data_IF_870282893177
#
_entry.id   IF_870282893177
#
_cell.length_a   1.000
_cell.length_b   1.000
_cell.length_c   1.000
_cell.angle_alpha   90.00
_cell.angle_beta   90.00
_cell.angle_gamma   90.00
#
_symmetry.space_group_name_H-M   'P 1'
#
loop_
_entity.id
_entity.type
_entity.pdbx_description
1 polymer ?
#
# COMPACT_ATOMS: atom_id res chain seq x y z
N UNK A 1 -26.35 -27.98 8.39
CA UNK A 1 -25.42 -27.02 7.41
C UNK A 1 -25.50 -25.71 7.35
N UNK A 2 -26.52 -24.83 7.46
CA UNK A 2 -26.64 -23.22 7.25
C UNK A 2 -25.63 -22.64 8.75
N UNK A 3 -25.93 -22.87 9.64
CA UNK A 3 -25.46 -22.63 10.69
C UNK A 3 -23.63 -22.44 11.07
N UNK A 4 -23.36 -23.82 10.12
CA UNK A 4 -21.86 -23.53 9.92
C UNK A 4 -21.20 -22.81 9.11
N UNK A 5 -21.86 -22.50 7.94
CA UNK A 5 -21.77 -21.81 7.09
C UNK A 5 -21.93 -20.19 7.77
N UNK A 6 -22.26 -19.83 8.11
CA UNK A 6 -22.63 -18.26 8.99
C UNK A 6 -21.86 -17.86 9.79
N UNK A 7 -20.51 -18.89 10.40
CA UNK A 7 -19.35 -18.46 10.98
C UNK A 7 -18.48 -18.09 9.96
N UNK A 8 -17.47 -16.88 10.57
CA UNK A 8 -16.29 -16.86 9.90
C UNK A 8 -15.11 -17.95 9.61
N UNK A 9 -14.73 -18.02 8.37
CA UNK A 9 -13.57 -18.78 8.05
C UNK A 9 -12.19 -18.87 8.72
N UNK A 10 -11.58 -19.76 9.88
CA UNK A 10 -10.66 -19.52 9.88
C UNK A 10 -9.40 -19.81 9.31
N UNK A 11 -8.71 -19.28 9.17
CA UNK A 11 -7.20 -18.71 8.31
C UNK A 11 -5.98 -19.07 9.50
N UNK A 12 -5.27 -20.05 8.83
CA UNK A 12 -3.68 -20.01 9.94
C UNK A 12 -3.07 -19.30 9.18
N UNK A 13 -2.30 -18.22 9.87
CA UNK A 13 -1.39 -17.19 8.87
C UNK A 13 -0.24 -18.06 8.61
N UNK A 14 0.25 -18.87 9.30
CA UNK A 14 1.95 -19.94 9.44
C UNK A 14 1.75 -21.45 8.64
N UNK A 15 0.57 -21.79 7.70
CA UNK A 15 0.17 -22.09 6.20
C UNK A 15 1.10 -22.18 5.59
N UNK A 16 1.75 -23.22 4.98
CA UNK A 16 2.87 -23.43 4.22
C UNK A 16 2.42 -22.21 3.04
N UNK A 17 1.37 -22.54 2.31
CA UNK A 17 0.80 -21.43 1.26
C UNK A 17 1.31 -20.08 1.32
N UNK A 18 0.75 -19.65 3.24
CA UNK A 18 0.52 -18.20 3.72
C UNK A 18 2.24 -17.48 3.76
N UNK A 19 3.15 -18.75 3.90
CA UNK A 19 4.67 -18.68 4.68
C UNK A 19 5.21 -18.20 3.14
N UNK A 20 5.38 -19.08 1.50
CA UNK A 20 5.94 -18.60 0.56
C UNK A 20 5.11 -17.53 -0.43
N UNK A 21 4.26 -16.93 0.10
CA UNK A 21 3.36 -15.46 -0.05
C UNK A 21 4.65 -14.49 0.39
N UNK A 22 4.67 -14.47 1.76
CA UNK A 22 5.72 -13.90 2.50
C UNK A 22 6.84 -13.54 1.78
N UNK A 23 7.67 -14.72 1.90
CA UNK A 23 8.95 -15.01 1.38
C UNK A 23 9.51 -13.99 0.04
N UNK A 24 7.94 -14.66 -1.28
CA UNK A 24 8.12 -14.05 -2.19
C UNK A 24 7.68 -12.52 -2.25
N UNK A 25 7.44 -12.16 -1.45
CA UNK A 25 7.23 -10.43 -0.68
C UNK A 25 7.97 -10.04 -0.69
N UNK A 26 8.70 -10.70 0.77
CA UNK A 26 10.08 -10.25 1.21
C UNK A 26 11.14 -10.02 0.30
N UNK A 27 11.02 -10.81 -1.06
CA UNK A 27 12.03 -10.80 -1.84
C UNK A 27 12.21 -9.94 -2.34
N UNK A 28 11.17 -9.05 -2.92
CA UNK A 28 10.39 -7.81 -3.75
C UNK A 28 11.00 -6.55 -2.83
N UNK A 29 10.72 -6.57 -1.68
CA UNK A 29 10.75 -5.53 -0.53
C UNK A 29 12.21 -5.57 -1.00
N UNK A 30 13.18 -6.69 -0.93
CA UNK A 30 14.65 -6.39 -0.42
C UNK A 30 15.42 -6.26 -2.13
N UNK A 31 14.47 -6.10 -2.93
CA UNK A 31 15.15 -5.64 -4.47
C UNK A 31 15.00 -3.91 -4.38
N UNK A 32 13.64 -3.75 -3.78
CA UNK A 32 12.83 -2.40 -3.89
C UNK A 32 13.91 -1.75 -3.05
N UNK A 33 14.25 -1.92 -1.42
CA UNK A 33 15.22 -1.26 -0.62
C UNK A 33 16.58 -0.89 -1.50
N UNK A 34 17.31 -2.42 -1.92
CA UNK A 34 18.68 -2.32 -3.04
C UNK A 34 18.45 -0.67 -3.70
N UNK A 35 17.10 -1.12 -4.58
CA UNK A 35 17.09 -0.32 -5.48
C UNK A 35 16.96 1.75 -5.04
N UNK A 36 16.17 1.67 -4.13
CA UNK A 36 16.20 2.74 -3.75
C UNK A 36 17.84 3.42 -2.85
N UNK A 37 18.43 2.38 -2.24
CA UNK A 37 19.88 2.71 -1.69
C UNK A 37 20.60 3.06 -2.91
N UNK A 38 20.60 2.63 -4.14
CA UNK A 38 21.19 2.81 -5.35
C UNK A 38 20.99 4.44 -6.28
N UNK A 39 19.54 4.72 -5.95
CA UNK A 39 18.98 5.70 -6.35
C UNK A 39 19.35 6.93 -5.42
N UNK A 40 19.84 6.69 -4.36
CA UNK A 40 19.83 8.08 -3.48
C UNK A 40 21.01 8.08 -3.16
N UNK A 41 21.98 6.82 -3.44
CA UNK A 41 23.77 7.28 -3.68
C UNK A 41 23.65 7.62 -5.25
N UNK A 42 23.09 7.74 -6.47
CA UNK A 42 23.15 8.20 -7.24
C UNK A 42 22.90 9.35 -7.52
N UNK A 43 21.75 10.01 -7.15
CA UNK A 43 21.20 11.18 -6.58
C UNK A 43 22.33 11.75 -5.84
N UNK A 44 23.16 11.35 -4.53
CA UNK A 44 24.00 12.03 -3.86
C UNK A 44 25.17 12.24 -4.53
N UNK A 45 25.71 11.18 -5.73
CA UNK A 45 26.50 11.87 -6.29
C UNK A 45 26.65 12.78 -7.72
N UNK A 46 25.20 12.85 -7.83
CA UNK A 46 24.90 13.18 -9.29
C UNK A 46 25.52 15.04 -9.46
N UNK A 47 25.63 15.69 -7.98
CA UNK A 47 26.49 16.59 -8.03
C UNK A 47 27.96 17.24 -8.27
N UNK A 48 28.17 15.43 -8.63
CA UNK A 48 29.87 16.29 -8.72
C UNK A 48 30.86 15.69 -9.84
N UNK A 49 30.61 16.65 -10.02
CA UNK A 49 31.66 17.02 -11.70
C UNK A 49 32.92 16.70 -11.27
N UNK A 50 34.35 16.38 -11.82
CA UNK A 50 35.12 16.31 -11.97
C UNK A 50 35.60 17.05 -13.03
N UNK A 51 36.26 18.40 -12.68
CA UNK A 51 36.69 19.15 -13.98
C UNK A 51 37.97 18.84 -14.02
N UNK A 52 37.89 19.06 -15.91
CA UNK A 52 40.19 18.74 -15.83
C UNK A 52 40.79 19.66 -15.41
N UNK A 53 41.98 19.42 -15.78
CA UNK A 53 43.03 20.75 -15.50
C UNK A 53 42.94 21.89 -16.40
N UNK A 54 42.68 21.46 -17.65
CA UNK A 54 42.55 22.02 -18.81
C UNK A 54 41.06 22.60 -19.20
N UNK A 55 41.09 24.03 -19.13
CA UNK A 55 39.51 25.30 -19.14
C UNK A 55 38.83 24.60 -20.19
N UNK A 56 39.44 24.28 -21.05
CA UNK A 56 38.77 24.34 -22.77
C UNK A 56 38.05 22.70 -22.95
N UNK A 57 38.82 21.63 -22.06
CA UNK A 57 37.39 20.91 -21.92
C UNK A 57 36.38 20.61 -21.36
N UNK A 58 36.10 21.55 -20.42
CA UNK A 58 35.31 21.62 -19.70
C UNK A 58 33.99 21.56 -20.23
N UNK A 59 33.34 21.70 -20.88
CA UNK A 59 32.06 21.99 -22.12
C UNK A 59 31.92 20.30 -22.53
N UNK A 60 33.59 19.86 -22.72
CA UNK A 60 32.76 18.31 -23.44
C UNK A 60 32.83 17.75 -22.01
N UNK A 61 33.07 17.86 -21.23
CA UNK A 61 33.38 16.90 -19.78
C UNK A 61 32.00 16.90 -19.02
N UNK A 62 31.38 18.01 -19.01
CA UNK A 62 30.11 18.46 -18.38
C UNK A 62 29.17 17.67 -19.72
N UNK A 63 29.11 17.42 -21.08
CA UNK A 63 28.33 17.35 -22.24
C UNK A 63 28.58 15.27 -21.76
N UNK A 64 29.46 14.55 -21.61
CA UNK A 64 29.59 13.80 -21.13
C UNK A 64 28.88 13.30 -20.24
N UNK A 65 29.07 14.14 -19.00
CA UNK A 65 28.47 13.57 -17.68
C UNK A 65 26.84 14.00 -17.57
N UNK A 66 26.51 14.61 -18.21
CA UNK A 66 24.99 14.71 -18.40
C UNK A 66 24.67 13.66 -19.11
N UNK A 67 24.71 13.52 -20.01
CA UNK A 67 24.62 12.12 -20.98
C UNK A 67 25.02 10.54 -19.99
N UNK A 68 25.84 10.05 -19.15
CA UNK A 68 26.27 9.40 -18.17
C UNK A 68 24.80 9.36 -17.05
N UNK A 69 24.71 10.54 -16.67
CA UNK A 69 23.51 10.58 -15.54
C UNK A 69 22.40 10.21 -15.92
N UNK A 70 21.86 10.61 -17.63
CA UNK A 70 20.59 10.67 -18.17
C UNK A 70 20.54 9.00 -18.72
N UNK A 71 21.90 8.30 -18.95
CA UNK A 71 21.91 6.33 -19.04
C UNK A 71 21.25 5.81 -17.36
N UNK A 72 22.15 6.52 -16.26
CA UNK A 72 22.10 5.87 -15.40
C UNK A 72 21.08 6.00 -14.84
N UNK A 73 20.04 7.37 -14.48
CA UNK A 73 18.76 7.48 -14.31
C UNK A 73 17.43 6.51 -15.51
N UNK A 74 17.85 6.18 -16.24
CA UNK A 74 17.45 5.17 -17.49
C UNK A 74 17.18 4.59 -17.21
N UNK A 75 18.41 3.38 -16.37
CA UNK A 75 18.54 2.19 -15.89
C UNK A 75 17.69 1.82 -14.49
N UNK A 76 17.92 3.01 -14.04
CA UNK A 76 17.25 2.49 -12.92
C UNK A 76 15.86 2.95 -12.66
N UNK A 77 15.19 3.50 -13.89
CA UNK A 77 13.83 3.97 -14.06
C UNK A 77 13.10 2.59 -14.75
N UNK A 78 14.13 1.59 -15.53
CA UNK A 78 13.89 0.85 -16.30
C UNK A 78 13.82 -0.52 -15.19
N UNK A 79 14.73 -0.50 -14.58
CA UNK A 79 14.52 -1.47 -13.23
C UNK A 79 13.16 -1.23 -12.54
N UNK A 80 12.65 -0.38 -12.10
CA UNK A 80 11.66 0.04 -11.34
C UNK A 80 10.52 -0.43 -12.04
N UNK A 81 10.27 -0.15 -13.12
CA UNK A 81 8.96 -0.41 -14.07
C UNK A 81 8.99 -1.84 -14.18
N UNK A 82 10.33 -2.94 -14.10
CA UNK A 82 10.49 -4.32 -14.14
C UNK A 82 10.15 -4.57 -12.88
N UNK A 83 10.20 -4.12 -11.57
CA UNK A 83 9.81 -4.54 -10.11
C UNK A 83 8.50 -4.29 -10.01
N UNK A 84 8.02 -3.02 -10.37
CA UNK A 84 6.33 -2.59 -10.34
C UNK A 84 5.31 -3.82 -11.48
N UNK A 85 5.72 -4.50 -12.58
CA UNK A 85 5.48 -5.54 -13.06
C UNK A 85 5.75 -6.68 -12.22
N UNK A 86 6.68 -7.54 -11.64
CA UNK A 86 6.66 -8.11 -10.52
C UNK A 86 6.21 -8.21 -9.50
N UNK A 87 5.47 -7.18 -8.59
CA UNK A 87 5.12 -6.53 -7.73
C UNK A 87 3.48 -6.76 -8.76
N UNK A 88 2.60 -6.18 -9.51
CA UNK A 88 1.76 -6.37 -10.13
C UNK A 88 1.18 -8.28 -10.30
N UNK A 89 2.35 -8.90 -10.93
CA UNK A 89 2.09 -10.14 -10.83
C UNK A 89 2.12 -11.16 -9.92
N UNK A 90 3.01 -10.66 -8.43
CA UNK A 90 2.92 -11.27 -7.51
C UNK A 90 1.15 -11.37 -6.89
N UNK A 91 0.92 -9.60 -6.95
CA UNK A 91 -0.73 -9.55 -6.55
C UNK A 91 -1.56 -10.62 -7.08
N UNK A 92 -1.64 -10.50 -7.97
CA UNK A 92 -2.43 -11.37 -9.29
C UNK A 92 -2.07 -12.50 -8.33
N UNK A 93 -1.03 -13.16 -8.72
CA UNK A 93 -0.75 -15.02 -8.61
C UNK A 93 -1.48 -15.26 -6.76
N UNK A 94 -1.16 -14.62 -6.10
CA UNK A 94 -1.62 -15.05 -5.13
C UNK A 94 -2.97 -15.10 -4.43
N UNK A 95 -3.83 -13.75 -4.72
CA UNK A 95 -4.78 -13.71 -4.50
C UNK A 95 -5.91 -14.20 -5.46
N UNK A 96 -6.72 -15.48 -4.59
CA UNK A 96 -7.54 -15.90 -5.30
C UNK A 96 -8.41 -15.38 -5.76
N UNK A 97 -9.01 -15.39 -6.87
CA UNK A 97 -10.09 -14.70 -8.15
C UNK A 97 -10.01 -13.16 -8.37
N UNK A 98 -9.16 -12.70 -8.79
CA UNK A 98 -9.19 -11.73 -9.49
C UNK A 98 -8.17 -11.14 -10.18
N UNK A 99 -7.89 -12.29 -11.13
CA UNK A 99 -7.17 -12.24 -12.23
C UNK A 99 -8.30 -12.67 -13.63
N UNK A 100 -8.38 -11.63 -14.34
CA UNK A 100 -9.24 -11.87 -15.96
C UNK A 100 -8.50 -12.85 -16.76
N UNK A 101 -8.79 -14.43 -16.94
CA UNK A 101 -8.33 -14.57 -18.23
C UNK A 101 -8.71 -14.01 -19.08
N UNK A 102 -8.05 -13.02 -19.84
CA UNK A 102 -7.59 -12.91 -21.38
C UNK A 102 -6.86 -13.34 -22.08
N UNK A 103 -7.06 -13.68 -23.40
CA UNK A 103 -6.81 -14.50 -23.83
C UNK A 103 -4.97 -14.88 -24.10
N UNK A 104 -4.10 -13.70 -23.27
CA UNK A 104 -2.68 -13.33 -23.79
C UNK A 104 -2.05 -12.61 -22.80
N UNK A 105 -2.56 -11.97 -21.56
CA UNK A 105 -2.47 -10.92 -20.68
C UNK A 105 -2.89 -11.25 -19.62
N UNK A 106 -2.55 -11.66 -18.35
CA UNK A 106 -3.26 -11.70 -17.39
C UNK A 106 -3.58 -10.34 -16.67
N UNK A 107 -4.72 -9.38 -16.52
CA UNK A 107 -4.61 -8.08 -16.13
C UNK A 107 -5.74 -8.13 -14.50
N UNK A 108 -4.99 -6.96 -13.36
CA UNK A 108 -5.83 -7.40 -12.46
C UNK A 108 -7.51 -7.28 -12.54
N UNK A 109 -8.11 -7.82 -11.96
CA UNK A 109 -9.69 -7.10 -12.21
C UNK A 109 -10.10 -5.56 -11.88
N UNK A 110 -10.93 -5.39 -12.27
CA UNK A 110 -11.45 -3.73 -11.86
C UNK A 110 -11.80 -3.37 -10.27
N UNK A 111 -12.05 -4.69 -9.82
CA UNK A 111 -12.76 -4.76 -8.33
C UNK A 111 -11.28 -4.75 -7.54
N UNK A 112 -9.97 -5.06 -8.23
CA UNK A 112 -8.74 -4.84 -7.37
C UNK A 112 -7.70 -4.10 -7.27
N UNK A 113 -8.21 -3.00 -8.37
CA UNK A 113 -7.91 -1.40 -8.71
C UNK A 113 -8.25 -0.76 -7.98
N UNK A 114 -9.89 -0.79 -7.45
CA UNK A 114 -10.53 -0.19 -6.67
C UNK A 114 -10.42 -0.34 -5.36
N UNK A 115 -9.96 -2.09 -5.09
CA UNK A 115 -9.63 -2.20 -3.82
C UNK A 115 -8.51 -1.69 -3.06
N UNK A 116 -7.97 -1.23 -4.16
CA UNK A 116 -6.30 -1.12 -3.97
C UNK A 116 -6.19 0.85 -3.86
N UNK A 117 -7.29 1.36 -4.44
CA UNK A 117 -7.01 2.65 -4.54
C UNK A 117 -7.79 3.47 -3.47
N UNK A 118 -8.04 2.90 -1.82
CA UNK A 118 -8.68 3.67 -1.14
C UNK A 118 -9.78 3.07 -1.21
N UNK A 119 -10.43 2.34 -0.04
CA UNK A 119 -11.84 2.05 0.40
C UNK A 119 -12.13 3.32 1.15
N UNK A 120 -13.23 4.17 0.86
CA UNK A 120 -13.65 5.23 1.91
C UNK A 120 -14.11 4.73 3.17
N UNK A 121 -13.02 5.27 4.32
CA UNK A 121 -13.16 4.94 5.69
C UNK A 121 -14.25 5.28 6.35
N UNK A 122 -14.91 5.44 7.19
CA UNK A 122 -16.18 6.06 7.77
C UNK A 122 -15.57 6.29 9.26
N UNK A 123 -14.82 7.53 9.74
CA UNK A 123 -14.60 7.92 11.10
C UNK A 123 -15.82 8.37 11.85
N UNK A 124 -15.76 8.00 12.94
CA UNK A 124 -16.83 8.49 13.41
C UNK A 124 -15.98 8.12 15.50
N UNK A 125 -16.97 8.92 16.25
CA UNK A 125 -17.21 9.05 18.01
C UNK A 125 -18.54 8.40 18.81
N UNK A 126 -18.36 7.79 19.23
CA UNK A 126 -18.92 7.19 20.06
C UNK A 126 -19.35 7.53 21.13
N UNK A 127 -20.05 8.42 21.96
CA UNK A 127 -20.13 8.93 22.85
C UNK A 127 -21.02 8.15 23.93
N UNK A 128 -21.03 7.88 24.99
CA UNK A 128 -21.83 7.00 26.07
C UNK A 128 -21.48 7.67 27.51
N UNK A 129 -22.35 7.36 28.36
CA UNK A 129 -22.49 7.40 29.31
C UNK A 129 -20.42 6.63 30.12
N UNK A 130 -19.48 7.48 30.64
CA UNK A 130 -18.05 6.20 31.06
C UNK A 130 -18.01 7.03 32.39
N UNK A 131 -17.44 5.99 33.04
CA UNK A 131 -16.70 6.67 34.29
C UNK A 131 -15.42 7.73 34.23
N UNK A 132 -15.20 8.80 35.26
CA UNK A 132 -14.41 10.21 34.93
C UNK A 132 -12.79 9.51 34.63
N UNK A 133 -12.45 7.93 34.71
CA UNK A 133 -10.92 7.48 34.76
C UNK A 133 -11.26 6.81 33.12
N UNK A 134 -11.99 7.01 32.19
CA UNK A 134 -11.72 6.30 30.75
C UNK A 134 -11.04 7.61 30.02
N UNK A 135 -10.23 7.21 29.31
CA UNK A 135 -10.00 7.94 28.16
C UNK A 135 -10.20 7.28 26.82
N UNK A 136 -9.99 8.46 25.39
CA UNK A 136 -10.38 8.26 24.30
C UNK A 136 -9.91 7.16 23.56
N UNK A 137 -10.83 5.55 23.76
CA UNK A 137 -10.04 4.76 23.34
C UNK A 137 -10.77 4.94 21.68
N UNK A 138 -9.59 4.79 20.70
CA UNK A 138 -9.94 4.61 18.97
C UNK A 138 -9.94 2.97 18.69
N UNK A 139 -11.21 2.09 18.06
CA UNK A 139 -11.74 0.89 17.99
C UNK A 139 -12.20 1.28 16.78
N UNK A 140 -11.38 -0.14 16.18
CA UNK A 140 -11.54 -0.42 14.50
C UNK A 140 -12.42 -1.32 14.27
N UNK A 141 -13.79 -1.45 13.44
CA UNK A 141 -14.81 -1.73 13.17
C UNK A 141 -14.87 -2.39 11.72
N UNK A 142 -14.77 -3.66 11.57
CA UNK A 142 -15.63 -3.64 9.42
C UNK A 142 -17.07 -3.06 9.35
N UNK A 143 -17.89 -3.21 8.26
CA UNK A 143 -18.69 -2.76 7.87
C UNK A 143 -19.97 -3.49 8.52
N UNK A 144 -19.71 -4.55 8.74
CA UNK A 144 -20.84 -5.68 9.32
C UNK A 144 -20.71 -5.43 10.68
N UNK A 145 -19.64 -5.47 11.36
CA UNK A 145 -19.96 -4.83 12.99
C UNK A 145 -20.58 -3.69 13.35
N UNK A 146 -20.12 -2.77 12.42
CA UNK A 146 -20.26 -1.01 12.11
C UNK A 146 -22.38 -1.31 12.15
N UNK A 147 -23.18 -2.22 11.18
CA UNK A 147 -24.13 -2.33 11.10
C UNK A 147 -25.03 -2.61 11.87
N UNK A 148 -24.26 -3.56 12.51
CA UNK A 148 -24.78 -4.27 14.24
C UNK A 148 -24.70 -2.86 15.21
N UNK A 149 -23.94 -2.32 15.10
CA UNK A 149 -23.52 -1.10 16.44
C UNK A 149 -25.09 -0.40 15.55
N UNK A 150 -24.94 0.17 14.81
CA UNK A 150 -25.95 1.23 14.78
C UNK A 150 -27.22 0.76 15.23
N UNK A 151 -27.65 -0.65 14.54
CA UNK A 151 -28.70 -1.26 14.92
C UNK A 151 -28.94 -1.16 16.54
N UNK A 152 -28.19 -1.49 17.55
CA UNK A 152 -27.81 -1.33 18.65
C UNK A 152 -28.27 -0.05 19.22
N UNK A 153 -27.63 1.36 18.19
CA UNK A 153 -27.59 2.21 19.10
C UNK A 153 -29.09 3.02 18.79
N UNK A 154 -30.37 2.61 17.44
CA UNK A 154 -31.24 2.60 17.16
C UNK A 154 -31.81 2.06 17.94
N UNK A 155 -31.95 1.14 18.74
CA UNK A 155 -32.54 0.23 19.32
C UNK A 155 -33.05 0.71 20.71
N UNK A 156 -31.71 1.08 21.58
CA UNK A 156 -31.21 2.00 22.83
C UNK A 156 -32.28 3.15 22.75
N UNK A 157 -32.68 3.44 21.73
CA UNK A 157 -32.88 5.30 21.71
C UNK A 157 -32.99 6.02 22.70
N UNK A 158 -31.54 6.02 23.27
CA UNK A 158 -31.00 6.98 24.38
C UNK A 158 -30.11 8.06 24.25
N UNK A 159 -30.41 9.13 24.28
CA UNK A 159 -29.85 10.56 24.11
C UNK A 159 -28.55 10.74 24.82
N UNK A 160 -28.34 9.77 25.78
CA UNK A 160 -27.04 9.35 26.42
C UNK A 160 -26.15 8.68 25.17
N UNK A 161 -26.33 7.53 24.03
CA UNK A 161 -25.58 6.93 23.40
C UNK A 161 -25.58 7.64 21.90
N UNK A 162 -24.55 8.61 21.71
CA UNK A 162 -24.61 9.11 20.16
C UNK A 162 -23.68 8.64 19.28
N UNK A 163 -23.78 8.01 17.86
CA UNK A 163 -22.99 7.82 17.10
C UNK A 163 -23.26 8.67 16.26
N UNK A 164 -22.01 9.26 15.82
CA UNK A 164 -21.82 10.54 14.66
C UNK A 164 -20.77 10.13 13.65
N UNK A 165 -21.14 9.57 12.92
CA UNK A 165 -20.06 8.93 11.48
C UNK A 165 -19.62 9.80 10.10
N UNK A 166 -18.66 10.37 10.74
CA UNK A 166 -18.32 11.57 8.93
C UNK A 166 -17.57 10.56 8.30
N UNK A 167 -18.18 10.49 6.71
CA UNK A 167 -17.03 10.20 5.61
C UNK A 167 -15.87 10.65 5.98
N UNK A 168 -14.53 10.33 5.69
CA UNK A 168 -13.13 10.09 5.62
C UNK A 168 -12.84 10.75 4.28
N UNK A 169 -12.81 11.86 3.68
CA UNK A 169 -12.18 12.46 2.85
C UNK A 169 -11.21 11.85 2.41
N UNK A 170 -10.12 11.11 1.54
CA UNK A 170 -9.53 10.95 1.03
C UNK A 170 -8.12 12.09 1.20
N UNK A 171 -7.09 12.39 2.20
CA UNK A 171 -5.87 12.28 1.92
C UNK A 171 -5.22 12.99 3.42
N UNK A 172 -5.13 12.26 4.21
CA UNK A 172 -3.53 12.58 5.34
C UNK A 172 -2.86 11.54 4.80
N UNK A 173 -1.98 11.31 4.46
CA UNK A 173 -0.99 10.78 4.49
C UNK A 173 -0.05 10.57 6.05
N UNK A 174 -0.62 9.59 6.61
CA UNK A 174 0.47 9.45 7.83
C UNK A 174 2.30 9.65 7.70
N UNK A 175 2.45 10.65 8.40
CA UNK A 175 3.56 11.16 8.50
C UNK A 175 4.54 9.78 9.03
#
# INVERSE_FOLDING_TARGET
RAALRSLRPLHHPAAPAAALRRRAAADLELRLARLHAEWTLFVAKSGLVKFPEDPSKYARVLEQHKEKQKEIRRKLEEKLVSLQVEVRSLVSLHRPWRCVEADFTEFPAPELTAAINAKAIDIGTIKYPASESVQDDTIYVTPTQLAKLREIVSELQSDDVQLDLKPLDQTVCAA
#
